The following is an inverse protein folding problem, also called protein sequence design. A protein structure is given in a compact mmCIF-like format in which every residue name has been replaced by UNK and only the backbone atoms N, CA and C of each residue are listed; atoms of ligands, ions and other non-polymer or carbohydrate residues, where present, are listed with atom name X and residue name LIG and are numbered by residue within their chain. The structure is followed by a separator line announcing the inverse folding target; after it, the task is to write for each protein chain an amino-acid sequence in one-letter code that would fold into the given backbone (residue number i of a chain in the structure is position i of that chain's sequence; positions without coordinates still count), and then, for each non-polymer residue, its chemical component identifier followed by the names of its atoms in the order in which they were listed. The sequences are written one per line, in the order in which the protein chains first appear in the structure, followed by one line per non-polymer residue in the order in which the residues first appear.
data_IF_073155914572
#
_entry.id   IF_073155914572
#
_cell.length_a   1.000
_cell.length_b   1.000
_cell.length_c   1.000
_cell.angle_alpha   90.00
_cell.angle_beta   90.00
_cell.angle_gamma   90.00
#
_symmetry.space_group_name_H-M   'P 1'
#
loop_
_entity.id
_entity.type
_entity.pdbx_description
1 polymer ?
#
# COMPACT_ATOMS: atom_id res chain seq x y z
N UNK A 1 -40.78 50.41 -70.41
CA UNK A 1 -41.26 48.50 -70.30
C UNK A 1 -41.13 48.14 -69.07
N UNK A 2 -41.95 48.01 -68.09
CA UNK A 2 -41.63 47.51 -67.23
C UNK A 2 -42.15 45.93 -66.70
N UNK A 3 -41.22 45.20 -66.70
CA UNK A 3 -41.88 43.73 -66.54
C UNK A 3 -42.09 43.60 -65.20
N UNK A 4 -43.08 42.91 -64.29
CA UNK A 4 -43.26 42.61 -63.08
C UNK A 4 -43.26 41.21 -63.26
N UNK A 5 -42.51 41.00 -62.03
CA UNK A 5 -42.17 39.20 -61.53
C UNK A 5 -43.16 39.04 -60.61
N UNK A 6 -44.08 38.03 -60.45
CA UNK A 6 -44.32 37.62 -59.25
C UNK A 6 -44.07 36.73 -58.73
N UNK A 7 -43.61 36.80 -57.28
CA UNK A 7 -42.86 35.98 -56.35
C UNK A 7 -44.20 35.09 -55.41
N UNK A 8 -44.41 33.71 -55.77
CA UNK A 8 -45.01 33.05 -55.00
C UNK A 8 -44.50 32.57 -53.90
N UNK A 9 -44.69 32.89 -52.95
CA UNK A 9 -44.42 32.66 -51.70
C UNK A 9 -44.97 30.85 -51.25
N UNK A 10 -43.87 30.70 -51.09
CA UNK A 10 -44.52 28.88 -50.30
C UNK A 10 -44.23 28.97 -49.05
N UNK A 11 -45.33 28.88 -48.06
CA UNK A 11 -45.11 28.66 -46.80
C UNK A 11 -44.81 27.40 -46.53
N UNK A 12 -43.66 26.93 -46.25
CA UNK A 12 -43.21 25.59 -45.69
C UNK A 12 -43.65 25.44 -44.05
N UNK A 13 -44.03 24.80 -43.82
CA UNK A 13 -44.77 24.57 -42.51
C UNK A 13 -43.69 22.99 -41.85
N UNK A 14 -42.41 23.76 -41.24
CA UNK A 14 -41.87 23.16 -40.57
C UNK A 14 -42.36 22.23 -39.11
N UNK A 15 -42.73 21.23 -38.61
CA UNK A 15 -43.28 20.70 -38.09
C UNK A 15 -42.38 20.44 -36.97
N UNK A 16 -42.26 20.90 -35.72
CA UNK A 16 -41.13 20.58 -35.00
C UNK A 16 -41.86 19.52 -33.89
N UNK A 17 -41.19 18.02 -34.26
CA UNK A 17 -41.51 16.80 -34.01
C UNK A 17 -40.67 17.10 -32.59
N UNK A 18 -40.70 17.23 -31.76
CA UNK A 18 -40.39 17.53 -30.19
C UNK A 18 -40.09 15.58 -29.85
N UNK A 19 -39.09 15.43 -30.39
CA UNK A 19 -38.59 13.68 -29.69
C UNK A 19 -38.40 14.07 -28.05
N UNK A 20 -39.03 13.93 -27.38
CA UNK A 20 -38.99 13.34 -26.19
C UNK A 20 -37.56 12.83 -25.48
N UNK A 21 -36.50 13.44 -25.46
CA UNK A 21 -35.53 12.35 -24.93
C UNK A 21 -35.92 11.55 -23.70
N UNK A 22 -36.44 10.75 -23.57
CA UNK A 22 -36.85 9.93 -22.44
C UNK A 22 -35.51 9.67 -21.46
N UNK A 23 -35.20 10.47 -20.50
CA UNK A 23 -33.52 10.21 -20.05
C UNK A 23 -33.67 8.70 -19.51
N UNK A 24 -33.36 7.38 -19.72
CA UNK A 24 -33.56 6.39 -19.62
C UNK A 24 -32.64 6.54 -18.33
N UNK A 25 -33.53 6.61 -16.66
CA UNK A 25 -32.52 6.80 -15.39
C UNK A 25 -32.34 4.79 -15.72
N UNK A 26 -30.34 5.20 -15.75
CA UNK A 26 -30.11 3.97 -15.64
C UNK A 26 -30.36 3.07 -14.36
N UNK A 27 -30.52 1.84 -14.53
CA UNK A 27 -30.27 1.31 -13.35
C UNK A 27 -29.87 1.14 -12.11
N UNK A 28 -28.69 2.17 -11.95
CA UNK A 28 -28.34 2.43 -10.97
C UNK A 28 -28.83 3.74 -10.11
N UNK A 29 -29.39 4.44 -10.72
CA UNK A 29 -30.23 6.17 -10.60
C UNK A 29 -31.05 5.07 -9.40
N UNK A 30 -31.80 4.22 -10.14
CA UNK A 30 -33.41 3.65 -9.47
C UNK A 30 -33.01 2.83 -7.64
N UNK A 31 -31.75 2.96 -7.54
CA UNK A 31 -31.35 2.09 -5.86
C UNK A 31 -30.58 3.51 -5.21
N UNK A 32 -30.46 4.80 -5.77
CA UNK A 32 -29.43 5.66 -4.79
C UNK A 32 -30.20 6.21 -3.69
N UNK A 33 -31.90 6.59 -3.33
CA UNK A 33 -32.77 6.64 -2.20
C UNK A 33 -32.11 5.59 -0.92
N UNK A 34 -31.72 4.36 -1.82
CA UNK A 34 -32.07 3.32 -0.92
C UNK A 34 -30.68 2.49 -0.09
N UNK A 35 -29.72 2.65 -1.58
CA UNK A 35 -28.34 2.72 -0.88
C UNK A 35 -28.20 4.43 -0.19
N UNK A 36 -28.38 5.48 -0.19
CA UNK A 36 -27.70 6.37 1.02
C UNK A 36 -28.45 6.38 2.57
N UNK A 37 -29.82 5.97 2.43
CA UNK A 37 -30.41 5.08 3.98
C UNK A 37 -29.34 4.38 3.98
N UNK A 38 -28.84 3.26 3.78
CA UNK A 38 -28.20 1.99 4.14
C UNK A 38 -26.65 2.91 4.80
N UNK A 39 -26.19 3.67 4.03
CA UNK A 39 -25.07 4.18 4.02
C UNK A 39 -24.73 5.25 5.03
N UNK A 40 -25.88 6.51 5.78
CA UNK A 40 -26.17 6.69 6.25
C UNK A 40 -26.36 5.91 7.75
N UNK A 41 -27.04 5.22 7.81
CA UNK A 41 -27.12 4.21 9.24
C UNK A 41 -25.99 3.46 9.49
N UNK A 42 -25.10 3.14 8.24
CA UNK A 42 -24.32 2.19 8.64
C UNK A 42 -23.06 3.12 9.39
N UNK A 43 -22.73 4.82 8.68
CA UNK A 43 -21.76 5.35 9.00
C UNK A 43 -22.26 6.14 10.83
N UNK A 44 -23.45 6.33 10.56
CA UNK A 44 -23.80 6.73 11.88
C UNK A 44 -23.82 6.28 13.47
N UNK A 45 -24.22 4.88 12.98
CA UNK A 45 -24.29 3.60 14.32
C UNK A 45 -22.14 3.00 14.63
N UNK A 46 -21.54 3.95 13.65
CA UNK A 46 -20.29 3.10 14.34
C UNK A 46 -18.99 4.76 14.63
N UNK A 47 -19.09 4.70 16.03
CA UNK A 47 -17.89 5.89 16.41
C UNK A 47 -16.83 6.42 15.53
N UNK A 48 -15.93 5.39 14.82
CA UNK A 48 -15.15 5.62 13.82
C UNK A 48 -15.09 6.36 12.95
N UNK A 49 -16.78 6.87 12.48
CA UNK A 49 -16.97 7.05 11.26
C UNK A 49 -17.65 8.22 11.88
N UNK A 50 -17.97 8.74 12.55
CA UNK A 50 -18.75 10.05 13.41
C UNK A 50 -18.48 11.48 12.38
N UNK A 51 -17.64 11.50 11.68
CA UNK A 51 -17.24 12.72 10.97
C UNK A 51 -17.49 12.31 9.71
N UNK A 52 -18.01 10.84 9.08
CA UNK A 52 -17.83 10.57 7.59
C UNK A 52 -19.17 11.03 7.44
N UNK A 53 -19.22 11.51 5.79
CA UNK A 53 -20.55 11.52 5.22
C UNK A 53 -20.64 10.65 3.97
N UNK A 54 -21.75 10.53 3.71
CA UNK A 54 -21.76 9.72 2.32
C UNK A 54 -22.79 10.38 1.48
N UNK A 55 -22.84 10.42 0.27
CA UNK A 55 -23.26 11.10 -0.71
C UNK A 55 -23.75 9.58 -1.98
N UNK A 56 -24.70 9.84 -3.05
CA UNK A 56 -24.82 8.65 -3.53
C UNK A 56 -25.23 8.76 -5.03
N UNK A 57 -24.88 8.74 -5.74
CA UNK A 57 -25.09 9.37 -7.16
C UNK A 57 -24.89 8.34 -8.34
N UNK A 58 -25.63 7.64 -9.27
CA UNK A 58 -25.39 6.80 -9.88
C UNK A 58 -25.03 5.39 -9.56
N UNK A 59 -25.52 4.63 -8.54
CA UNK A 59 -25.12 3.73 -7.82
C UNK A 59 -23.31 4.46 -7.20
N UNK A 60 -22.73 5.64 -7.38
CA UNK A 60 -21.41 5.38 -6.67
C UNK A 60 -21.69 6.28 -5.55
N UNK A 61 -21.14 5.47 -4.35
CA UNK A 61 -21.09 5.82 -2.83
C UNK A 61 -19.56 7.29 -2.94
N UNK A 62 -19.73 7.99 -2.46
CA UNK A 62 -18.86 8.95 -2.65
C UNK A 62 -18.74 9.48 -0.77
N UNK A 63 -18.01 9.23 -0.28
CA UNK A 63 -17.18 9.27 1.22
C UNK A 63 -16.64 10.71 1.22
N UNK A 64 -17.13 11.39 2.15
CA UNK A 64 -16.38 12.62 2.25
C UNK A 64 -16.22 12.48 3.92
N UNK A 65 -15.16 13.56 4.90
CA UNK A 65 -14.95 13.61 5.98
C UNK A 65 -13.66 13.57 6.58
N UNK A 66 -13.96 13.07 7.93
CA UNK A 66 -12.21 12.90 8.60
C UNK A 66 -12.56 11.30 9.35
N UNK A 67 -11.42 11.00 9.17
CA UNK A 67 -10.98 10.19 10.63
C UNK A 67 -9.88 10.22 10.95
N UNK A 68 -9.71 9.37 12.14
CA UNK A 68 -8.04 9.53 12.77
C UNK A 68 -7.63 9.05 12.39
N UNK A 69 -7.41 7.25 11.78
CA UNK A 69 -6.22 6.51 11.15
C UNK A 69 -6.44 6.11 9.66
N UNK A 70 -5.64 6.00 9.11
CA UNK A 70 -5.97 5.19 7.68
C UNK A 70 -6.57 4.29 7.27
N UNK A 71 -6.39 3.68 8.41
CA UNK A 71 -6.97 2.04 8.93
C UNK A 71 -8.42 2.50 8.44
N UNK A 72 -8.80 3.58 9.54
CA UNK A 72 -10.59 3.56 9.40
C UNK A 72 -10.86 4.11 7.92
N UNK A 73 -10.00 5.02 7.25
CA UNK A 73 -10.62 5.39 5.72
C UNK A 73 -10.36 4.37 5.13
N UNK A 74 -9.67 3.22 5.48
CA UNK A 74 -9.97 2.12 4.21
C UNK A 74 -11.26 1.27 4.53
N UNK A 75 -11.33 1.14 6.31
CA UNK A 75 -12.47 0.41 6.69
C UNK A 75 -14.18 1.36 6.13
N UNK A 76 -13.96 2.26 5.77
CA UNK A 76 -15.07 3.54 5.75
C UNK A 76 -15.64 2.57 4.06
N UNK A 77 -14.44 2.52 3.25
CA UNK A 77 -14.55 2.57 1.73
C UNK A 77 -14.92 0.79 1.87
N UNK A 78 -14.51 0.09 2.34
CA UNK A 78 -14.56 -1.13 2.48
C UNK A 78 -16.53 -1.58 2.78
N UNK A 79 -16.72 -0.77 3.67
CA UNK A 79 -18.03 -1.11 4.26
C UNK A 79 -19.13 -0.16 3.52
N UNK A 80 -18.55 0.53 2.46
CA UNK A 80 -19.65 1.33 1.79
C UNK A 80 -20.23 0.49 0.32
N UNK A 81 -18.51 -1.00 -0.06
CA UNK A 81 -18.32 -1.22 -1.18
C UNK A 81 -19.40 -2.35 -0.64
N UNK A 82 -19.66 -2.69 0.52
CA UNK A 82 -20.71 -3.96 0.80
C UNK A 82 -22.32 -3.56 0.68
N UNK A 83 -22.33 -2.07 0.52
CA UNK A 83 -23.89 -1.71 0.60
C UNK A 83 -24.42 -2.54 -0.85
N UNK A 84 -25.46 -3.07 -0.59
CA UNK A 84 -26.58 -3.64 -1.71
C UNK A 84 -26.38 -2.56 -2.73
N UNK A 85 -26.49 -2.89 -4.09
CA UNK A 85 -26.49 -2.36 -5.16
C UNK A 85 -25.88 -0.84 -5.73
N UNK A 86 -24.65 -0.95 -4.23
CA UNK A 86 -23.77 -0.42 -4.92
C UNK A 86 -22.63 -0.59 -5.71
N UNK A 87 -22.08 0.25 -6.98
CA UNK A 87 -21.56 0.16 -8.07
C UNK A 87 -20.03 0.69 -7.83
N UNK A 88 -19.55 1.51 -6.96
CA UNK A 88 -18.66 2.07 -6.69
C UNK A 88 -18.73 2.82 -5.17
N UNK A 89 -17.49 3.00 -5.06
CA UNK A 89 -16.88 3.92 -3.73
C UNK A 89 -15.90 4.73 -4.22
N UNK A 90 -16.32 6.07 -4.44
CA UNK A 90 -14.78 7.30 -4.26
C UNK A 90 -15.04 7.68 -3.02
N UNK A 91 -13.45 7.60 -2.54
CA UNK A 91 -13.36 7.42 -0.86
C UNK A 91 -12.53 8.98 -1.12
N UNK A 92 -13.07 10.07 -0.40
CA UNK A 92 -12.18 11.51 -0.17
C UNK A 92 -12.31 11.39 1.30
N UNK A 93 -12.11 10.55 1.73
CA UNK A 93 -12.13 10.64 3.39
C UNK A 93 -10.76 11.04 3.54
N UNK A 94 -10.53 12.59 4.44
CA UNK A 94 -8.82 12.87 5.08
C UNK A 94 -8.68 11.84 6.38
N UNK A 95 -7.92 12.02 6.81
CA UNK A 95 -7.10 11.42 7.60
C UNK A 95 -6.60 12.56 8.75
N UNK A 96 -7.43 12.72 9.76
CA UNK A 96 -7.47 14.18 10.82
C UNK A 96 -6.76 13.52 11.98
N UNK A 97 -5.84 12.92 11.92
CA UNK A 97 -5.26 12.07 13.39
C UNK A 97 -4.32 13.18 14.15
N UNK A 98 -3.87 12.78 15.23
CA UNK A 98 -2.66 13.94 15.83
C UNK A 98 -1.74 14.11 14.80
N UNK A 99 -0.94 15.49 14.91
CA UNK A 99 -0.13 16.17 14.38
C UNK A 99 1.01 15.36 14.66
N UNK A 100 2.19 14.35 13.98
CA UNK A 100 3.12 13.65 14.41
C UNK A 100 4.22 13.96 13.26
N UNK A 101 5.71 14.85 13.50
CA UNK A 101 6.44 14.98 12.58
C UNK A 101 6.65 13.71 11.69
N UNK A 102 7.11 13.89 10.29
CA UNK A 102 7.96 12.67 9.80
C UNK A 102 8.86 12.20 10.05
N UNK A 103 10.02 12.83 10.77
CA UNK A 103 10.83 12.13 11.40
C UNK A 103 10.13 11.04 12.67
N UNK A 104 9.37 11.84 13.47
CA UNK A 104 9.05 10.44 14.43
C UNK A 104 8.22 9.65 14.29
N UNK A 105 7.48 9.98 13.10
CA UNK A 105 6.65 9.07 12.16
C UNK A 105 7.65 7.82 11.63
N UNK A 106 8.66 8.06 10.88
CA UNK A 106 9.66 7.16 10.31
C UNK A 106 10.27 6.33 11.38
N UNK A 107 10.89 7.11 12.71
CA UNK A 107 11.12 6.20 13.74
C UNK A 107 10.12 5.45 14.08
N UNK A 108 8.94 5.98 14.52
CA UNK A 108 7.99 4.61 15.18
C UNK A 108 7.94 3.41 14.30
N UNK A 109 7.41 3.92 13.38
CA UNK A 109 7.50 2.93 11.58
C UNK A 109 8.39 1.89 11.65
N UNK A 110 9.84 2.45 11.53
CA UNK A 110 10.94 1.68 11.38
C UNK A 110 11.25 0.42 12.55
N UNK A 111 10.62 1.38 13.93
CA UNK A 111 10.73 0.46 14.93
C UNK A 111 9.78 -1.03 15.07
N UNK A 112 8.66 -0.41 14.73
CA UNK A 112 7.43 -1.33 14.67
C UNK A 112 7.82 -2.84 13.63
N UNK A 113 8.07 -1.84 12.37
CA UNK A 113 8.25 -3.28 11.45
C UNK A 113 9.53 -3.83 11.48
N UNK A 114 10.36 -3.46 12.34
CA UNK A 114 11.70 -4.19 12.76
C UNK A 114 11.19 -5.33 13.57
N UNK A 115 10.79 -4.57 14.82
CA UNK A 115 10.47 -5.53 15.50
C UNK A 115 8.70 -6.84 14.87
N UNK A 116 8.74 -6.44 13.84
CA UNK A 116 7.38 -7.32 13.57
C UNK A 116 7.87 -8.58 13.11
N UNK A 117 7.39 -9.66 14.01
CA UNK A 117 7.92 -11.16 13.87
C UNK A 117 7.03 -12.04 13.26
N UNK A 118 6.21 -11.68 12.32
CA UNK A 118 4.79 -12.57 11.14
C UNK A 118 6.33 -13.22 10.16
N UNK A 119 6.08 -14.60 11.23
CA UNK A 119 7.12 -15.54 10.15
C UNK A 119 8.09 -15.32 10.97
N UNK A 120 9.19 -16.59 11.75
CA UNK A 120 10.44 -15.79 12.97
C UNK A 120 10.92 -15.96 11.89
N UNK A 121 11.40 -17.10 10.63
CA UNK A 121 11.91 -17.40 9.17
C UNK A 121 11.88 -16.17 8.09
N UNK A 122 10.54 -15.53 8.19
CA UNK A 122 10.75 -14.71 6.89
C UNK A 122 11.30 -13.44 7.88
N UNK A 123 11.39 -12.53 8.88
CA UNK A 123 12.06 -11.66 9.15
C UNK A 123 13.35 -11.27 8.63
N UNK A 124 14.03 -12.54 8.33
CA UNK A 124 15.85 -12.64 7.58
C UNK A 124 15.36 -12.27 6.22
N UNK A 125 14.45 -12.53 5.34
CA UNK A 125 14.14 -12.48 4.20
C UNK A 125 13.10 -11.64 3.73
N UNK A 126 12.71 -10.58 4.37
CA UNK A 126 11.90 -9.10 4.15
C UNK A 126 12.95 -8.15 4.61
N UNK A 127 12.92 -7.28 3.19
CA UNK A 127 13.54 -6.10 3.73
C UNK A 127 12.54 -4.93 3.35
N UNK A 128 12.38 -3.81 3.98
CA UNK A 128 11.78 -2.62 4.24
C UNK A 128 12.79 -1.59 3.39
N UNK A 129 12.21 -0.83 2.66
CA UNK A 129 12.49 0.56 2.83
C UNK A 129 11.44 1.32 3.10
N UNK A 130 11.70 2.25 3.97
CA UNK A 130 10.45 3.44 4.18
C UNK A 130 11.10 4.98 4.16
N UNK A 131 10.23 5.87 3.34
CA UNK A 131 10.06 6.99 3.25
C UNK A 131 8.94 7.83 3.58
N UNK A 132 8.90 9.32 4.57
CA UNK A 132 7.52 9.67 5.10
C UNK A 132 7.72 10.77 4.38
N UNK A 133 6.70 11.54 4.03
CA UNK A 133 6.56 13.11 3.83
C UNK A 133 5.33 13.37 3.73
N UNK A 134 5.38 14.57 4.68
CA UNK A 134 3.73 15.05 4.98
C UNK A 134 2.75 14.16 5.38
N UNK A 135 3.52 13.02 6.32
CA UNK A 135 2.51 12.69 6.43
C UNK A 135 2.31 11.27 5.60
N UNK A 136 2.53 10.78 4.42
CA UNK A 136 2.51 10.33 3.32
C UNK A 136 3.83 9.13 3.16
N UNK A 137 3.26 8.04 3.34
CA UNK A 137 4.14 6.84 3.69
C UNK A 137 4.27 6.22 2.39
N UNK A 138 5.60 6.07 1.86
CA UNK A 138 6.00 5.07 0.94
C UNK A 138 6.77 4.20 1.21
N UNK A 139 6.61 3.15 1.26
CA UNK A 139 6.84 1.52 1.80
C UNK A 139 7.18 0.47 0.71
N UNK A 140 8.63 0.48 0.52
CA UNK A 140 9.06 -0.39 -0.37
C UNK A 140 9.99 -1.35 0.16
N UNK A 141 10.78 -1.69 -0.77
CA UNK A 141 11.90 -3.13 -0.56
C UNK A 141 11.31 -4.29 -1.30
N UNK A 142 11.33 -5.63 -0.74
CA UNK A 142 11.59 -6.77 -1.01
C UNK A 142 10.75 -7.45 -0.06
N UNK A 143 9.76 -8.67 -0.38
CA UNK A 143 9.41 -9.61 1.11
C UNK A 143 9.62 -10.85 0.04
N UNK A 144 10.14 -11.89 0.88
CA UNK A 144 9.37 -13.09 0.87
C UNK A 144 8.26 -13.88 0.22
N UNK A 145 6.59 -13.00 1.09
CA UNK A 145 5.94 -13.69 0.61
C UNK A 145 4.97 -12.70 0.74
N UNK A 146 3.58 -12.27 0.57
CA UNK A 146 2.30 -11.35 0.45
C UNK A 146 2.50 -11.21 2.27
N UNK A 147 2.88 -12.58 3.59
CA UNK A 147 2.16 -12.02 4.60
C UNK A 147 3.21 -11.05 4.90
N UNK A 148 4.44 -11.27 4.72
CA UNK A 148 5.41 -9.88 5.02
C UNK A 148 4.96 -8.56 4.48
N UNK A 149 4.53 -8.39 3.57
CA UNK A 149 4.15 -7.20 2.64
C UNK A 149 3.05 -6.81 3.85
N UNK A 150 1.90 -8.00 3.97
CA UNK A 150 0.78 -7.10 4.21
C UNK A 150 0.66 -6.99 6.05
N UNK A 151 1.80 -7.80 6.40
CA UNK A 151 1.75 -7.19 7.67
C UNK A 151 2.62 -5.88 8.22
N UNK A 152 3.72 -5.50 7.24
CA UNK A 152 3.90 -4.36 7.60
C UNK A 152 2.91 -2.78 7.00
N UNK A 153 2.23 -3.12 5.88
CA UNK A 153 0.80 -2.73 5.00
C UNK A 153 0.42 -2.09 6.75
N UNK A 154 0.18 -3.58 7.20
CA UNK A 154 -1.24 -3.14 8.44
C UNK A 154 -0.19 -2.50 9.76
N UNK A 155 0.52 -2.38 9.59
CA UNK A 155 1.70 -1.87 10.94
C UNK A 155 1.26 -0.40 10.45
N UNK A 156 1.32 0.22 8.88
CA UNK A 156 1.70 1.47 8.89
C UNK A 156 0.04 2.24 9.14
N UNK A 157 -0.58 1.26 8.30
CA UNK A 157 -2.58 1.35 7.91
C UNK A 157 -2.86 2.39 9.69
N UNK A 158 -2.00 1.51 10.64
CA UNK A 158 -3.03 1.74 11.88
C UNK A 158 -1.74 2.38 12.96
N UNK A 159 -0.94 3.44 11.84
CA UNK A 159 0.10 4.41 12.54
C UNK A 159 -0.77 5.58 13.31
N UNK A 160 -0.85 6.32 14.31
CA UNK A 160 -1.34 7.54 14.10
C UNK A 160 -0.26 8.41 13.27
N UNK A 161 -0.91 9.69 12.70
CA UNK A 161 -0.20 10.50 12.00
C UNK A 161 -0.01 9.76 10.32
N UNK A 162 -0.23 8.64 9.51
CA UNK A 162 -0.14 8.67 8.67
C UNK A 162 -1.78 8.89 7.62
N UNK A 163 -1.16 9.18 7.03
CA UNK A 163 -2.33 10.30 6.29
C UNK A 163 -2.51 9.54 4.80
N UNK A 164 -1.76 8.63 4.23
CA UNK A 164 -1.77 8.09 3.30
C UNK A 164 -0.19 7.08 2.80
N UNK A 165 -0.58 5.84 1.94
CA UNK A 165 0.28 5.02 1.82
C UNK A 165 0.36 4.51 0.19
N UNK A 166 1.72 5.10 0.05
CA UNK A 166 2.04 4.28 -1.65
C UNK A 166 2.79 2.71 -1.20
N UNK A 167 1.99 1.81 -1.90
CA UNK A 167 2.92 0.22 -1.61
C UNK A 167 3.77 0.24 -3.06
N UNK A 168 5.09 0.03 -2.73
CA UNK A 168 6.26 0.28 -3.48
C UNK A 168 6.82 -1.53 -3.24
N UNK A 169 6.38 -2.41 -2.36
CA UNK A 169 7.15 -3.56 -2.09
C UNK A 169 6.69 -4.96 -2.81
N UNK A 170 8.04 -5.29 -3.48
CA UNK A 170 7.71 -6.47 -4.57
C UNK A 170 7.89 -7.93 -3.73
N UNK A 171 6.90 -8.49 -4.19
CA UNK A 171 6.67 -10.07 -3.49
C UNK A 171 7.29 -11.07 -4.56
N UNK A 172 8.54 -12.08 -3.67
CA UNK A 172 9.29 -12.38 -4.52
C UNK A 172 8.64 -13.51 -4.68
N UNK A 173 8.25 -14.40 -6.47
CA UNK A 173 8.04 -15.10 -6.68
C UNK A 173 8.17 -16.50 -5.70
N UNK A 174 6.90 -17.48 -6.27
CA UNK A 174 6.97 -18.70 -5.40
C UNK A 174 8.49 -19.38 -5.91
N UNK A 175 8.97 -20.03 -5.46
CA UNK A 175 10.32 -20.69 -6.18
C UNK A 175 11.00 -21.67 -5.07
N UNK A 176 10.61 -22.99 -5.55
CA UNK A 176 11.38 -24.24 -4.27
C UNK A 176 12.68 -24.15 -4.38
N UNK A 177 13.34 -23.38 -5.40
CA UNK A 177 15.14 -23.79 -5.84
C UNK A 177 15.54 -22.21 -4.49
N UNK A 178 14.60 -21.46 -4.71
CA UNK A 178 15.03 -19.51 -4.30
C UNK A 178 14.75 -20.54 -2.15
N UNK A 179 13.56 -20.63 -2.29
CA UNK A 179 13.13 -21.16 -0.92
C UNK A 179 14.40 -22.39 -0.37
N UNK A 180 14.90 -22.79 -1.15
CA UNK A 180 16.40 -24.08 -0.92
C UNK A 180 17.25 -23.65 -0.42
N UNK A 181 17.48 -22.39 -1.02
CA UNK A 181 18.60 -21.19 -1.18
C UNK A 181 18.68 -19.91 -0.04
N UNK A 182 17.58 -19.72 0.13
CA UNK A 182 17.20 -18.82 1.43
C UNK A 182 17.48 -19.50 2.66
N UNK A 183 16.94 -20.86 2.65
CA UNK A 183 17.37 -21.57 4.56
C UNK A 183 19.15 -21.77 4.20
N UNK A 184 19.34 -22.26 2.96
CA UNK A 184 21.20 -22.73 2.83
C UNK A 184 21.77 -21.00 2.72
N UNK A 185 21.68 -20.11 2.61
CA UNK A 185 22.08 -18.89 2.72
C UNK A 185 21.89 -18.29 4.13
N UNK A 186 20.96 -18.55 4.94
CA UNK A 186 20.73 -17.99 6.34
C UNK A 186 21.27 -18.75 7.28
N UNK A 187 21.75 -20.20 7.11
CA UNK A 187 22.60 -21.38 7.64
C UNK A 187 23.94 -21.14 7.37
N UNK A 188 24.24 -20.67 6.36
CA UNK A 188 25.83 -20.29 6.17
C UNK A 188 26.17 -18.74 7.11
N UNK A 189 25.43 -18.29 6.99
CA UNK A 189 25.75 -16.53 7.30
C UNK A 189 25.57 -16.49 8.76
N UNK A 190 24.42 -17.04 9.17
CA UNK A 190 23.95 -17.18 10.62
C UNK A 190 24.91 -18.03 11.86
N UNK A 191 24.89 -19.42 11.22
CA UNK A 191 25.62 -20.34 11.71
C UNK A 191 26.95 -20.34 11.54
N UNK A 192 27.98 -19.38 11.45
CA UNK A 192 29.30 -18.72 11.35
C UNK A 192 28.98 -17.80 12.70
N UNK A 193 30.20 -18.14 13.64
CA UNK A 193 30.33 -17.36 15.02
C UNK A 193 30.41 -16.15 15.06
N UNK A 194 31.55 -15.75 14.08
CA UNK A 194 30.84 -13.90 14.15
C UNK A 194 29.85 -13.37 13.61
N UNK A 195 29.34 -14.23 12.87
CA UNK A 195 27.99 -12.95 12.23
C UNK A 195 26.11 -13.86 13.04
N UNK A 196 26.96 -14.66 14.02
CA UNK A 196 25.25 -15.23 15.03
C UNK A 196 24.77 -14.42 15.58
N UNK A 197 25.25 -13.04 16.37
CA UNK A 197 25.00 -11.95 16.90
C UNK A 197 23.62 -11.10 16.07
N UNK A 198 23.92 -11.27 14.36
CA UNK A 198 22.58 -10.64 13.32
C UNK A 198 21.63 -11.57 13.07
N UNK A 199 21.65 -13.03 14.00
CA UNK A 199 20.39 -13.62 14.04
C UNK A 199 19.61 -13.30 15.07
N UNK A 200 20.71 -13.22 16.02
CA UNK A 200 19.86 -12.68 17.47
C UNK A 200 19.30 -11.53 17.90
N UNK A 201 19.73 -10.68 17.07
CA UNK A 201 19.20 -8.84 17.67
C UNK A 201 18.39 -8.93 16.13
N UNK A 202 16.92 -8.69 16.98
CA UNK A 202 15.60 -8.43 15.43
C UNK A 202 15.87 -7.06 15.02
N UNK A 203 16.56 -5.92 15.62
CA UNK A 203 16.96 -4.78 14.91
C UNK A 203 17.80 -4.12 13.98
N UNK A 204 18.94 -5.06 14.22
CA UNK A 204 19.62 -5.29 12.80
C UNK A 204 20.25 -6.71 12.42
N UNK A 205 19.40 -7.41 12.03
CA UNK A 205 19.24 -8.79 11.07
C UNK A 205 20.30 -8.14 9.48
N UNK A 206 21.16 -9.34 9.03
CA UNK A 206 21.35 -9.97 8.07
C UNK A 206 19.98 -10.36 7.14
N UNK A 207 19.38 -9.30 6.02
CA UNK A 207 18.53 -9.52 5.23
C UNK A 207 19.22 -10.43 4.07
N UNK A 208 18.70 -11.70 3.47
CA UNK A 208 19.04 -11.99 2.84
C UNK A 208 17.13 -12.36 1.33
N UNK A 209 17.69 -11.43 0.31
CA UNK A 209 16.54 -11.40 -0.15
C UNK A 209 17.25 -12.57 -1.79
N UNK A 210 16.56 -13.35 -2.19
CA UNK A 210 16.84 -14.37 -3.01
C UNK A 210 15.64 -14.35 -4.69
N UNK A 211 16.21 -14.09 -5.19
CA UNK A 211 15.40 -14.21 -6.86
C UNK A 211 16.15 -14.88 -7.69
N UNK A 212 15.45 -15.77 -8.14
CA UNK A 212 16.07 -16.18 -9.46
C UNK A 212 17.51 -16.80 -9.20
N UNK A 213 17.51 -17.54 -8.03
CA UNK A 213 19.14 -17.94 -7.79
C UNK A 213 20.02 -16.83 -7.91
N UNK A 214 20.13 -15.21 -7.32
CA UNK A 214 20.15 -14.07 -7.24
C UNK A 214 20.15 -13.58 -5.59
N UNK A 215 21.76 -14.08 -5.03
CA UNK A 215 21.08 -13.87 -3.52
C UNK A 215 21.86 -11.71 -3.36
N UNK A 216 20.63 -11.01 -2.98
CA UNK A 216 21.25 -9.67 -2.18
C UNK A 216 21.29 -9.82 -0.33
N UNK A 217 21.88 -9.31 -0.35
CA UNK A 217 22.20 -8.94 1.14
C UNK A 217 21.91 -7.71 1.71
N UNK A 218 20.97 -7.29 2.71
CA UNK A 218 21.31 -5.76 3.14
C UNK A 218 21.01 -5.56 4.33
N UNK A 219 21.03 -5.01 5.42
CA UNK A 219 21.21 -4.65 6.70
C UNK A 219 22.63 -3.53 6.77
N UNK A 220 22.43 -3.38 8.60
CA UNK A 220 24.03 -2.96 9.42
C UNK A 220 24.50 -3.71 9.43
N UNK A 221 26.23 -4.13 9.71
CA UNK A 221 26.96 -4.83 10.41
C UNK A 221 28.02 -4.19 11.06
N UNK A 222 28.34 -4.48 12.38
CA UNK A 222 29.52 -4.05 13.50
C UNK A 222 30.88 -3.32 12.57
N UNK A 223 31.29 -3.87 11.50
CA UNK A 223 32.42 -4.49 10.83
C UNK A 223 32.45 -4.55 9.31
N UNK A 224 33.74 -4.16 8.52
CA UNK A 224 34.00 -4.31 7.07
C UNK A 224 34.26 -5.37 7.17
N UNK A 225 34.80 -6.54 8.26
CA UNK A 225 35.00 -7.75 8.06
C UNK A 225 34.00 -8.79 8.30
N UNK A 226 33.06 -8.10 8.90
CA UNK A 226 31.60 -8.87 9.05
C UNK A 226 30.72 -8.77 7.58
N UNK A 227 31.20 -7.36 7.28
CA UNK A 227 30.40 -7.65 5.53
C UNK A 227 30.96 -8.85 4.77
N UNK A 228 32.61 -8.54 4.98
CA UNK A 228 32.94 -9.39 3.61
C UNK A 228 32.81 -11.02 4.13
N UNK A 229 32.47 -11.28 5.30
CA UNK A 229 32.65 -12.63 5.79
C UNK A 229 31.09 -13.33 5.82
N UNK A 230 29.85 -12.05 5.47
CA UNK A 230 29.00 -12.67 5.01
C UNK A 230 28.57 -12.43 3.59
N UNK A 231 29.21 -11.63 2.78
CA UNK A 231 29.06 -11.98 1.41
C UNK A 231 30.24 -12.83 0.99
N UNK A 232 31.03 -13.44 0.94
CA UNK A 232 31.83 -14.35 1.22
C UNK A 232 31.00 -16.26 1.56
N UNK A 233 30.65 -16.09 2.33
CA UNK A 233 29.62 -17.21 2.70
C UNK A 233 28.75 -17.33 1.94
N UNK A 234 27.56 -16.37 1.48
CA UNK A 234 26.60 -15.96 0.34
C UNK A 234 27.38 -16.85 -0.81
N UNK A 235 28.56 -16.05 -1.30
CA UNK A 235 29.27 -16.61 -2.57
C UNK A 235 29.60 -18.27 -2.33
N UNK A 236 29.68 -18.68 -1.53
CA UNK A 236 30.34 -20.51 -1.62
C UNK A 236 29.27 -21.31 -1.56
N UNK A 237 27.81 -20.82 -1.64
CA UNK A 237 27.12 -21.31 -1.88
C UNK A 237 26.45 -21.99 -3.02
N UNK A 238 26.44 -23.66 -3.19
CA UNK A 238 25.83 -24.50 -4.59
C UNK A 238 24.91 -23.57 -4.78
N UNK A 239 24.42 -23.01 -5.95
CA UNK A 239 23.64 -22.75 -6.50
C UNK A 239 22.86 -21.32 -6.95
N UNK A 240 23.62 -20.82 -6.05
CA UNK A 240 23.81 -19.00 -5.97
C UNK A 240 24.30 -18.57 -7.68
N UNK A 241 23.71 -17.82 -8.00
CA UNK A 241 23.94 -17.42 -9.39
C UNK A 241 25.08 -16.46 -9.14
N UNK A 242 24.86 -15.29 -8.26
CA UNK A 242 25.36 -14.74 -8.41
C UNK A 242 25.38 -13.86 -6.99
N UNK A 243 25.64 -12.79 -6.33
CA UNK A 243 25.77 -12.05 -4.64
C UNK A 243 26.06 -10.96 -4.78
N UNK A 244 24.91 -10.58 -4.52
CA UNK A 244 25.23 -8.49 -4.34
C UNK A 244 25.41 -8.43 -2.77
N UNK A 245 26.29 -8.06 -2.22
CA UNK A 245 26.50 -7.17 -0.79
C UNK A 245 26.17 -6.21 -0.38
N UNK A 246 24.86 -5.29 -0.35
CA UNK A 246 24.58 -4.21 -0.05
C UNK A 246 24.63 -3.67 1.23
N UNK A 247 25.51 -4.76 2.44
CA UNK A 247 25.32 -4.43 3.71
C UNK A 247 26.09 -3.18 4.02
N UNK A 248 25.70 -2.36 4.68
CA UNK A 248 26.72 -1.17 5.66
C UNK A 248 27.30 -1.36 6.36
N UNK A 249 28.69 -1.01 6.33
CA UNK A 249 29.45 -0.75 7.91
C UNK A 249 28.49 0.28 8.65
N UNK A 250 28.72 0.11 9.99
CA UNK A 250 27.95 1.20 11.18
C UNK A 250 28.61 0.96 12.43
N UNK A 251 30.08 1.63 12.38
CA UNK A 251 30.76 1.27 13.28
C UNK A 251 30.18 2.17 14.97
N UNK A 252 29.12 1.77 14.54
CA UNK A 252 28.90 1.98 16.20
C UNK A 252 28.63 3.63 16.47
N UNK A 253 28.66 4.66 15.68
CA UNK A 253 27.88 6.08 15.97
C UNK A 253 26.39 5.80 16.24
N UNK A 254 26.02 6.15 17.66
CA UNK A 254 24.77 5.94 18.14
C UNK A 254 24.31 7.45 17.88
N UNK A 255 23.76 7.52 16.19
CA UNK A 255 22.86 8.11 15.68
C UNK A 255 21.38 7.66 15.55
N UNK A 256 20.64 7.95 16.13
CA UNK A 256 19.28 7.60 16.61
C UNK A 256 18.98 6.99 15.33
N UNK A 257 17.88 6.13 14.74
CA UNK A 257 17.67 5.75 13.76
C UNK A 257 15.76 6.22 14.32
#
# INVERSE_FOLDING_TARGET
MKKIISVISSLLLVGLLSVGVVAQTTHATRYDATIQTSASQKFASNQKFQNVKSSVEDGIVTLTGTVNLYQDKLDAAKAARKLKNAQGVRNLIEVAGPAVTDAQLTEQLSKKIYYDRVGWYDNAFNYFTLNVKDGVVTLGGETYNDVGRDSALAIAQRMPGVKDIVNEVKVSPTSTFDDSLRLRAMRAIYGYSSLTKYAIDPARPIRIIVDNGHITLYGAVDSTMDKQLAGMRANQLPGAFSVQNNLVVDNGSKQGL
#
